data_IF_825290299988
#
_entry.id   IF_825290299988
#
_cell.length_a   1.000
_cell.length_b   1.000
_cell.length_c   1.000
_cell.angle_alpha   90.00
_cell.angle_beta   90.00
_cell.angle_gamma   90.00
#
_symmetry.space_group_name_H-M   'P 1'
#
loop_
_entity.id
_entity.type
_entity.pdbx_description
1 polymer ?
#
# COMPACT_ATOMS: atom_id res chain seq x y z
N UNK A 1 22.05 7.33 0.08
CA UNK A 1 22.25 6.38 -1.11
C UNK A 1 23.02 5.21 -0.51
N UNK A 2 23.35 3.74 -0.73
CA UNK A 2 23.87 3.08 -0.47
C UNK A 2 23.92 2.05 -1.45
N UNK A 3 22.74 2.24 -2.30
CA UNK A 3 22.18 1.02 -3.46
C UNK A 3 22.66 -0.91 -2.80
N UNK A 4 22.38 -0.62 -1.23
CA UNK A 4 22.86 -2.02 -1.17
C UNK A 4 21.13 -2.22 -0.25
N UNK A 5 20.53 -3.07 -0.63
CA UNK A 5 18.97 -3.69 -0.23
C UNK A 5 19.43 -5.41 -0.21
N UNK A 6 19.22 -5.77 0.89
CA UNK A 6 19.93 -7.13 0.97
C UNK A 6 18.90 -8.54 0.69
N UNK A 7 17.59 -7.99 1.36
CA UNK A 7 16.67 -8.77 0.98
C UNK A 7 15.65 -8.60 -0.13
N UNK A 8 15.73 -7.80 -0.76
CA UNK A 8 15.00 -7.44 -2.21
C UNK A 8 13.90 -6.51 -1.97
N UNK A 9 13.40 -5.87 -0.99
CA UNK A 9 12.33 -5.63 -1.13
C UNK A 9 11.76 -3.69 -1.35
N UNK A 10 13.20 -3.33 -1.89
CA UNK A 10 12.99 -1.82 -2.70
C UNK A 10 13.83 -1.19 -1.78
N UNK A 11 13.96 -1.30 -0.54
CA UNK A 11 14.26 -0.42 0.32
C UNK A 11 15.89 -0.84 0.69
N UNK A 12 16.85 0.51 0.95
CA UNK A 12 17.99 -0.11 1.10
C UNK A 12 18.04 -0.16 2.89
N UNK A 13 19.45 -1.12 3.10
CA UNK A 13 19.43 -1.47 4.37
C UNK A 13 19.80 -0.29 5.18
N UNK A 14 20.05 0.61 5.14
CA UNK A 14 20.05 1.55 6.50
C UNK A 14 19.13 2.80 6.32
N UNK A 15 17.71 2.57 5.58
CA UNK A 15 16.68 2.94 5.44
C UNK A 15 15.00 1.69 5.76
N UNK A 16 15.51 0.63 5.83
CA UNK A 16 15.02 -0.82 5.95
C UNK A 16 14.60 -1.11 7.69
N UNK A 17 13.65 -0.99 8.10
CA UNK A 17 13.22 -1.36 9.67
C UNK A 17 13.66 -3.10 9.55
N UNK A 18 13.25 -3.55 8.75
CA UNK A 18 14.09 -5.02 9.05
C UNK A 18 14.95 -5.74 7.43
N UNK A 19 16.01 -5.50 7.58
CA UNK A 19 17.50 -5.33 6.94
C UNK A 19 17.56 -6.70 6.18
N UNK A 20 16.72 -7.89 6.82
CA UNK A 20 17.10 -9.18 6.18
C UNK A 20 15.88 -9.79 6.22
N UNK A 21 15.02 -9.06 6.28
CA UNK A 21 13.36 -9.73 6.14
C UNK A 21 12.71 -9.25 5.36
N UNK A 22 12.62 -9.21 4.18
CA UNK A 22 11.65 -8.01 3.24
C UNK A 22 10.51 -8.16 3.77
N UNK A 23 10.36 -6.77 3.18
CA UNK A 23 9.02 -5.88 4.39
C UNK A 23 8.40 -4.79 3.62
N UNK A 24 7.97 -4.74 2.39
CA UNK A 24 7.87 -3.62 1.32
C UNK A 24 7.08 -2.43 1.68
N UNK A 25 6.21 -2.58 3.02
CA UNK A 25 5.26 -2.50 3.44
C UNK A 25 5.91 -1.36 4.93
N UNK A 26 7.25 -1.77 5.37
CA UNK A 26 7.45 -1.35 6.56
C UNK A 26 6.41 -0.86 7.34
N UNK A 27 5.86 -1.61 7.66
CA UNK A 27 4.78 -1.64 8.97
C UNK A 27 5.94 -2.22 10.41
N UNK A 28 5.57 -1.33 11.43
CA UNK A 28 6.48 -0.81 12.91
C UNK A 28 4.76 -0.69 13.47
N UNK A 29 4.16 -1.30 14.12
CA UNK A 29 2.60 -1.07 14.83
C UNK A 29 3.06 -0.47 16.54
N UNK A 30 3.89 -0.49 17.02
CA UNK A 30 4.45 -0.37 18.06
C UNK A 30 5.39 1.20 18.07
N UNK A 31 5.99 1.26 16.62
CA UNK A 31 7.07 2.53 16.04
C UNK A 31 8.05 2.53 17.32
N UNK A 32 8.54 1.28 17.33
CA UNK A 32 10.11 1.52 18.01
C UNK A 32 11.27 0.96 16.87
N UNK A 33 10.89 1.05 16.01
CA UNK A 33 11.78 1.46 14.74
C UNK A 33 12.20 -0.49 14.24
N UNK A 34 11.88 -1.33 14.92
CA UNK A 34 11.99 -2.61 14.58
C UNK A 34 10.36 -2.73 13.55
N UNK A 35 10.66 -3.43 12.25
CA UNK A 35 9.75 -3.78 11.67
C UNK A 35 8.84 -5.08 11.59
N UNK A 36 7.67 -5.15 11.81
CA UNK A 36 6.56 -6.34 12.59
C UNK A 36 6.64 -7.20 11.93
N UNK A 37 7.51 -7.39 10.52
CA UNK A 37 8.78 -8.49 10.21
C UNK A 37 9.85 -9.33 10.68
N UNK A 38 9.67 -8.61 11.46
CA UNK A 38 11.48 -9.17 12.08
C UNK A 38 11.53 -8.62 13.76
N UNK A 39 10.13 -7.86 14.34
CA UNK A 39 10.04 -7.84 15.61
C UNK A 39 9.40 -9.31 16.00
N UNK A 40 9.39 -9.34 17.36
CA UNK A 40 9.32 -10.64 18.21
C UNK A 40 8.16 -9.97 18.98
N UNK A 41 7.61 -8.99 19.01
CA UNK A 41 6.70 -8.16 20.38
C UNK A 41 6.09 -6.79 19.64
N UNK A 42 5.39 -7.11 17.88
CA UNK A 42 4.89 -6.08 17.41
C UNK A 42 3.99 -4.90 17.93
N UNK A 43 3.40 -5.34 19.09
CA UNK A 43 2.98 -4.15 19.91
C UNK A 43 3.76 -3.52 21.36
N UNK A 44 4.81 -4.12 21.60
CA UNK A 44 5.07 -4.39 22.65
C UNK A 44 4.64 -4.28 23.94
N UNK A 45 3.61 -4.75 24.28
CA UNK A 45 2.64 -5.20 25.24
C UNK A 45 3.38 -5.75 26.33
N UNK A 46 4.70 -6.92 25.87
CA UNK A 46 5.10 -7.86 26.85
C UNK A 46 4.91 -9.06 27.03
N UNK A 47 3.74 -9.61 25.71
CA UNK A 47 3.26 -10.82 25.28
C UNK A 47 4.11 -10.88 24.19
N UNK A 48 4.80 -12.25 23.74
CA UNK A 48 5.42 -12.48 22.46
C UNK A 48 4.39 -12.28 21.10
N UNK A 49 4.63 -12.31 19.85
CA UNK A 49 3.67 -12.78 19.27
C UNK A 49 3.42 -14.03 19.00
N UNK A 50 3.88 -14.90 19.04
CA UNK A 50 3.22 -16.75 19.28
C UNK A 50 2.45 -16.60 20.41
N UNK A 51 2.58 -16.11 21.27
CA UNK A 51 1.38 -16.32 22.48
C UNK A 51 0.38 -14.92 22.68
N UNK A 52 0.39 -14.06 21.67
CA UNK A 52 -0.55 -12.92 21.63
C UNK A 52 -1.55 -12.91 20.89
N UNK A 53 -2.61 -13.22 21.80
CA UNK A 53 -4.15 -13.14 20.87
C UNK A 53 -4.20 -11.91 20.03
N UNK A 54 -3.95 -10.75 20.52
CA UNK A 54 -3.97 -9.30 19.25
C UNK A 54 -2.69 -8.91 19.13
N UNK A 55 -1.18 -9.53 18.16
CA UNK A 55 -0.44 -9.43 18.34
C UNK A 55 -0.05 -7.67 17.61
N UNK A 56 -0.87 -6.56 16.87
CA UNK A 56 -0.45 -5.28 16.48
C UNK A 56 -2.02 -4.18 17.63
N UNK A 57 -1.98 -5.05 18.57
CA UNK A 57 -2.76 -3.84 19.70
C UNK A 57 -2.72 -4.62 21.13
N UNK A 58 -1.82 -3.71 21.73
CA UNK A 58 -1.32 -4.03 22.62
C UNK A 58 -2.78 -4.42 24.35
N UNK A 59 -2.81 -5.49 24.25
CA UNK A 59 -3.41 -6.19 25.58
C UNK A 59 -2.63 -7.24 26.36
N UNK A 60 -2.06 -6.74 27.18
CA UNK A 60 -1.63 -7.67 28.51
C UNK A 60 -1.59 -8.40 29.20
N UNK A 61 -3.78 -8.00 29.15
CA UNK A 61 -4.66 -9.05 30.17
C UNK A 61 -4.45 -10.53 29.78
N UNK A 62 -4.63 -10.10 28.30
CA UNK A 62 -5.27 -11.20 27.02
C UNK A 62 -6.22 -11.78 27.20
N UNK A 63 -7.44 -10.96 27.10
CA UNK A 63 -8.30 -11.07 27.77
C UNK A 63 -8.81 -11.84 26.06
N UNK A 64 -9.55 -12.65 26.59
CA UNK A 64 -10.77 -13.38 24.96
C UNK A 64 -11.93 -14.11 26.16
N UNK A 65 -12.94 -13.82 25.74
CA UNK A 65 -14.12 -13.99 26.42
C UNK A 65 -14.85 -15.09 25.70
N UNK A 66 -14.71 -15.29 24.87
CA UNK A 66 -15.74 -16.15 23.57
C UNK A 66 -15.08 -17.43 23.41
N UNK A 67 -13.17 -17.37 23.42
CA UNK A 67 -12.28 -18.65 23.87
C UNK A 67 -12.35 -18.95 22.08
N UNK A 68 -12.52 -18.29 21.37
CA UNK A 68 -11.97 -18.26 20.11
C UNK A 68 -10.45 -18.46 19.33
N UNK A 69 -9.35 -17.91 20.06
CA UNK A 69 -8.58 -17.83 20.28
C UNK A 69 -8.03 -15.93 19.45
N UNK A 70 -8.71 -15.02 19.44
CA UNK A 70 -8.44 -13.48 19.11
C UNK A 70 -9.12 -13.03 20.47
N UNK A 71 -8.10 -11.95 20.27
CA UNK A 71 -8.19 -11.28 21.71
C UNK A 71 -9.47 -9.78 21.68
N UNK A 72 -10.56 -9.76 22.36
CA UNK A 72 -11.72 -9.11 22.54
C UNK A 72 -11.38 -7.46 22.36
N UNK A 73 -10.37 -7.01 22.42
CA UNK A 73 -9.48 -5.69 21.82
C UNK A 73 -9.24 -5.67 20.47
N UNK A 74 -8.66 -6.62 19.80
CA UNK A 74 -8.64 -6.67 18.50
C UNK A 74 -9.55 -7.69 17.44
N UNK A 75 -10.95 -7.68 17.86
CA UNK A 75 -11.81 -8.93 17.77
C UNK A 75 -12.25 -8.58 15.93
N UNK A 76 -12.71 -7.25 15.90
CA UNK A 76 -13.82 -6.68 14.80
C UNK A 76 -12.40 -5.85 14.30
N UNK A 77 -11.21 -4.83 14.84
CA UNK A 77 -10.24 -4.24 14.12
C UNK A 77 -8.76 -4.55 14.61
N UNK A 78 -8.02 -5.75 13.99
CA UNK A 78 -7.22 -6.20 13.65
C UNK A 78 -6.37 -5.80 14.36
N UNK A 79 -5.66 -4.98 13.41
CA UNK A 79 -4.26 -3.52 13.06
C UNK A 79 -4.65 -2.43 14.17
N UNK A 80 -6.30 -2.45 14.54
CA UNK A 80 -6.52 -1.08 15.52
C UNK A 80 -6.27 0.31 14.81
N UNK A 81 -6.57 0.35 13.86
CA UNK A 81 -6.92 1.36 12.62
C UNK A 81 -8.01 2.50 12.99
N UNK A 82 -8.98 2.22 13.40
CA UNK A 82 -10.31 2.24 13.86
C UNK A 82 -11.47 2.01 13.01
N UNK A 83 -10.76 1.03 11.71
CA UNK A 83 -12.14 0.62 10.65
C UNK A 83 -12.34 -0.84 10.81
N UNK A 84 -13.01 -1.50 10.89
CA UNK A 84 -13.49 -2.78 10.65
C UNK A 84 -12.93 -3.55 9.94
N UNK A 85 -12.33 -4.89 10.22
CA UNK A 85 -11.81 -5.77 9.37
C UNK A 85 -12.64 -5.83 8.18
N UNK A 86 -14.12 -6.24 8.18
CA UNK A 86 -15.21 -6.16 7.53
C UNK A 86 -15.02 -5.46 5.89
N UNK A 87 -14.41 -4.36 6.31
CA UNK A 87 -14.45 -2.83 5.36
C UNK A 87 -12.62 -2.26 4.98
N UNK A 88 -11.99 -2.64 6.00
CA UNK A 88 -10.97 -2.40 5.76
C UNK A 88 -9.69 -3.21 4.64
N UNK A 89 -9.72 -2.65 3.59
CA UNK A 89 -8.84 -3.23 2.42
C UNK A 89 -7.51 -3.85 2.56
N UNK A 90 -7.16 -3.37 3.89
CA UNK A 90 -5.75 -3.98 4.59
C UNK A 90 -5.80 -4.39 5.78
N UNK A 91 -6.81 -5.27 6.49
CA UNK A 91 -6.97 -5.39 7.76
C UNK A 91 -5.87 -5.95 9.34
N UNK A 92 -4.32 -5.70 8.51
CA UNK A 92 -3.25 -6.29 8.96
C UNK A 92 -2.23 -5.15 8.72
N UNK A 93 -2.52 -4.01 8.64
CA UNK A 93 -1.90 -3.00 8.67
C UNK A 93 -2.61 -1.32 8.76
N UNK A 94 -1.89 -1.21 9.69
CA UNK A 94 -3.35 0.11 10.23
C UNK A 94 -2.70 1.35 9.41
N UNK A 95 -1.93 1.47 8.38
CA UNK A 95 -1.26 3.21 7.70
C UNK A 95 -2.21 2.86 5.99
N UNK A 96 -3.02 1.91 5.98
CA UNK A 96 -3.94 1.80 4.56
C UNK A 96 -5.45 0.96 4.90
N UNK A 97 -6.46 2.01 5.02
CA UNK A 97 -7.73 1.30 5.02
C UNK A 97 -8.32 1.34 4.07
N UNK A 98 -8.12 1.94 2.70
CA UNK A 98 -9.20 2.08 1.98
C UNK A 98 -7.86 2.26 0.53
N UNK A 99 -8.74 2.10 -0.57
CA UNK A 99 -7.69 2.75 -1.76
C UNK A 99 -8.13 3.75 -2.57
N UNK A 100 -7.23 4.84 -2.14
CA UNK A 100 -6.66 6.41 -3.01
C UNK A 100 -6.04 6.54 -3.35
N UNK A 101 -5.74 7.03 -4.57
CA UNK A 101 -4.82 7.57 -5.38
C UNK A 101 -4.70 9.08 -5.49
N UNK A 102 -5.84 9.83 -4.60
CA UNK A 102 -5.53 11.17 -4.55
C UNK A 102 -3.78 11.68 -3.96
N UNK A 103 -3.22 11.07 -3.33
CA UNK A 103 -1.87 11.14 -3.57
C UNK A 103 -1.05 10.40 -4.05
N UNK A 104 -0.69 10.82 -5.35
CA UNK A 104 0.10 9.73 -6.14
C UNK A 104 1.28 10.64 -7.10
N UNK A 105 2.29 10.12 -7.15
CA UNK A 105 3.58 10.26 -7.68
C UNK A 105 3.68 10.39 -9.68
N UNK A 106 4.01 11.36 -10.24
CA UNK A 106 3.94 11.37 -11.53
C UNK A 106 5.68 10.68 -11.62
N UNK A 107 5.83 9.45 -12.54
CA UNK A 107 6.80 9.22 -13.16
C UNK A 107 6.79 9.04 -14.91
N UNK A 108 7.24 10.14 -15.21
CA UNK A 108 7.76 10.02 -16.83
C UNK A 108 9.16 9.06 -17.25
N UNK A 109 8.56 8.26 -18.19
CA UNK A 109 9.62 7.26 -18.76
C UNK A 109 10.25 7.41 -19.87
N UNK A 110 9.88 8.90 -20.70
CA UNK A 110 10.95 9.53 -21.38
C UNK A 110 11.18 11.35 -21.23
N UNK A 111 12.22 11.74 -20.12
CA UNK A 111 11.67 12.51 -19.62
C UNK A 111 12.52 13.36 -20.58
N UNK A 112 13.43 13.51 -21.26
CA UNK A 112 14.14 13.86 -22.36
C UNK A 112 13.79 14.18 -23.51
N UNK A 113 12.61 13.55 -24.38
CA UNK A 113 12.39 13.79 -25.49
C UNK A 113 10.76 14.84 -25.13
N UNK A 114 10.40 15.65 -26.56
CA UNK A 114 9.83 16.35 -26.64
C UNK A 114 8.47 15.93 -27.79
N UNK A 115 8.64 14.89 -27.78
CA UNK A 115 7.56 14.17 -28.99
C UNK A 115 5.96 14.41 -28.42
N UNK A 116 5.72 14.63 -27.82
CA UNK A 116 4.37 14.57 -27.02
C UNK A 116 4.67 15.75 -26.13
N UNK A 117 3.19 15.49 -25.20
CA UNK A 117 3.57 16.32 -23.85
C UNK A 117 3.39 15.15 -22.99
N UNK A 118 3.68 15.31 -21.55
CA UNK A 118 3.89 14.67 -20.11
C UNK A 118 2.30 14.50 -19.94
N UNK A 119 1.91 13.14 -19.50
CA UNK A 119 0.51 12.69 -18.82
C UNK A 119 -0.10 14.17 -17.89
N UNK A 120 -1.41 13.64 -18.25
CA UNK A 120 -1.90 14.60 -17.18
C UNK A 120 -2.77 13.99 -16.77
N UNK A 121 -3.08 13.66 -15.40
CA UNK A 121 -3.98 12.51 -14.43
C UNK A 121 -5.07 13.43 -13.40
N UNK A 122 -6.47 13.05 -14.05
CA UNK A 122 -7.53 13.54 -13.40
C UNK A 122 -7.78 12.26 -12.32
N UNK A 123 -7.79 12.50 -10.68
CA UNK A 123 -8.09 11.62 -9.96
C UNK A 123 -9.38 12.16 -9.32
N UNK A 124 -11.02 10.88 -9.68
CA UNK A 124 -12.03 10.93 -9.26
C UNK A 124 -12.06 9.59 -7.99
N UNK A 125 -13.86 9.79 -8.02
CA UNK A 125 -14.26 9.06 -7.10
C UNK A 125 -13.74 9.04 -6.27
N UNK A 126 -13.00 10.16 -4.96
CA UNK A 126 -12.20 9.72 -3.82
C UNK A 126 -11.11 9.08 -3.67
N UNK A 127 -10.21 8.78 -5.17
CA UNK A 127 -9.07 8.43 -5.42
C UNK A 127 -9.23 6.87 -5.73
N UNK A 128 -10.22 6.60 -5.59
CA UNK A 128 -11.13 4.84 -6.87
C UNK A 128 -10.98 5.07 -8.74
N UNK A 129 -10.83 6.18 -9.26
CA UNK A 129 -11.09 6.50 -10.56
C UNK A 129 -9.94 7.21 -10.67
N UNK A 130 -8.85 7.36 -12.06
CA UNK A 130 -7.97 7.72 -12.72
C UNK A 130 -8.14 8.21 -13.95
N UNK A 131 -8.58 9.43 -14.12
CA UNK A 131 -8.70 9.35 -15.76
C UNK A 131 -7.24 10.37 -16.45
N UNK A 132 -7.04 9.70 -17.85
CA UNK A 132 -6.31 10.44 -18.40
C UNK A 132 -6.58 10.56 -19.58
N UNK A 133 -5.96 12.25 -20.11
CA UNK A 133 -7.10 12.82 -20.97
C UNK A 133 -6.39 13.09 -22.15
N UNK A 134 -5.02 13.40 -22.04
CA UNK A 134 -4.13 13.99 -23.61
C UNK A 134 -3.38 12.04 -24.24
N UNK A 135 -3.32 12.42 -25.51
CA UNK A 135 -2.28 11.66 -25.87
C UNK A 135 -1.08 12.47 -25.60
N UNK A 136 0.07 11.67 -24.71
CA UNK A 136 1.17 12.04 -23.67
C UNK A 136 2.12 10.98 -24.34
N UNK A 137 3.26 11.41 -23.91
CA UNK A 137 4.39 10.63 -23.81
C UNK A 137 4.33 9.48 -22.50
N UNK A 138 4.78 8.48 -22.65
CA UNK A 138 4.67 6.87 -21.64
C UNK A 138 4.92 7.79 -20.49
N UNK A 139 3.87 7.50 -19.32
CA UNK A 139 3.98 7.93 -18.00
C UNK A 139 3.18 6.61 -16.85
N UNK A 140 3.43 7.03 -15.97
CA UNK A 140 3.01 6.23 -14.67
C UNK A 140 2.44 7.28 -13.89
N UNK A 141 0.96 6.78 -12.93
CA UNK A 141 0.60 7.12 -11.61
C UNK A 141 0.81 6.46 -11.14
N UNK A 142 1.88 6.66 -9.99
CA UNK A 142 1.74 5.44 -8.63
C UNK A 142 1.66 5.95 -7.71
N UNK A 143 1.06 5.49 -6.88
CA UNK A 143 0.15 5.38 -5.79
C UNK A 143 1.21 5.19 -4.73
N UNK A 144 1.09 6.35 -2.94
CA UNK A 144 1.79 5.75 -2.24
C UNK A 144 2.35 5.06 -1.19
N UNK A 145 1.38 3.98 -1.61
CA UNK A 145 0.83 2.80 -0.46
C UNK A 145 2.14 2.05 -0.89
N UNK A 146 2.70 0.75 -0.26
CA UNK A 146 3.35 -0.02 -0.44
C UNK A 146 2.79 -0.92 -0.33
N UNK A 147 2.76 -2.39 -0.66
CA UNK A 147 2.07 -3.55 -0.67
C UNK A 147 3.15 -4.87 -0.75
N UNK A 148 3.01 -5.84 0.17
CA UNK A 148 3.07 -7.13 -0.06
C UNK A 148 1.85 -8.11 -0.46
N UNK A 149 1.90 -9.31 -1.08
CA UNK A 149 0.73 -10.12 -1.52
C UNK A 149 -0.53 -9.12 -2.13
N UNK A 150 -0.42 -8.54 -2.80
CA UNK A 150 -1.55 -7.48 -3.37
C UNK A 150 -3.00 -8.16 -4.62
N UNK A 151 -3.97 -8.18 -4.26
CA UNK A 151 -4.59 -8.01 -5.01
C UNK A 151 -5.50 -6.91 -5.56
N UNK A 152 -5.10 -6.34 -6.96
CA UNK A 152 -5.47 -5.15 -7.24
C UNK A 152 -6.28 -5.69 -8.49
N UNK A 153 -7.49 -4.91 -8.52
CA UNK A 153 -8.29 -4.85 -9.70
C UNK A 153 -8.93 -3.48 -10.03
N UNK A 154 -9.36 -3.59 -11.09
CA UNK A 154 -9.79 -2.33 -11.62
C UNK A 154 -10.12 -1.94 -13.23
N UNK A 155 -11.70 -1.33 -13.74
CA UNK A 155 -11.77 -1.47 -14.84
C UNK A 155 -11.40 -0.37 -15.91
N UNK A 156 -11.08 -0.99 -16.94
CA UNK A 156 -10.33 0.20 -17.76
C UNK A 156 -11.91 0.45 -18.80
N UNK A 157 -11.53 1.56 -19.11
CA UNK A 157 -12.86 2.21 -20.04
C UNK A 157 -12.03 3.20 -20.98
N UNK A 158 -11.80 3.10 -22.48
CA UNK A 158 -11.13 4.30 -23.42
C UNK A 158 -12.39 4.96 -23.53
N UNK A 159 -12.93 6.39 -23.19
CA UNK A 159 -13.05 7.19 -23.29
C UNK A 159 -12.97 7.66 -25.37
N UNK A 160 -14.18 7.58 -25.77
CA UNK A 160 -13.69 8.14 -27.25
C UNK A 160 -13.83 9.69 -27.22
N UNK A 161 -12.66 10.02 -27.59
CA UNK A 161 -12.47 11.84 -27.59
C UNK A 161 -13.34 12.31 -28.90
N UNK A 162 -14.49 13.22 -28.55
CA UNK A 162 -15.42 13.54 -29.91
C UNK A 162 -14.30 14.80 -30.64
N UNK A 163 -13.32 15.12 -30.39
CA UNK A 163 -12.55 16.21 -31.19
C UNK A 163 -11.61 15.12 -31.89
N UNK A 164 -11.54 14.08 -31.75
CA UNK A 164 -10.65 12.78 -32.87
C UNK A 164 -10.66 12.20 -33.34
N UNK A 165 -10.70 12.69 -34.64
CA UNK A 165 -11.28 12.14 -35.88
C UNK A 165 -10.64 10.45 -36.54
N UNK A 166 -9.66 10.24 -35.40
CA UNK A 166 -8.95 8.90 -35.77
C UNK A 166 -8.80 8.23 -34.50
N UNK A 167 -9.69 7.31 -33.93
CA UNK A 167 -9.57 6.58 -32.85
C UNK A 167 -7.85 6.02 -32.70
N UNK A 168 -7.19 6.87 -31.55
CA UNK A 168 -6.15 6.29 -31.32
C UNK A 168 -6.05 4.52 -30.34
N UNK A 169 -4.87 4.26 -31.23
CA UNK A 169 -4.95 1.83 -30.74
C UNK A 169 -3.45 2.09 -30.26
N UNK A 170 -3.12 3.01 -29.16
CA UNK A 170 -1.71 3.38 -28.18
C UNK A 170 -2.32 2.30 -26.97
N UNK A 171 -1.36 2.33 -26.05
CA UNK A 171 -0.57 1.72 -24.88
C UNK A 171 -1.62 1.84 -23.56
N UNK A 172 -2.31 1.32 -22.85
CA UNK A 172 -2.85 1.84 -21.20
C UNK A 172 -2.38 0.31 -20.55
N UNK A 173 -2.30 0.78 -19.18
CA UNK A 173 -1.84 -0.79 -18.35
C UNK A 173 -2.01 0.19 -16.88
N UNK A 174 -1.63 -0.78 -15.71
CA UNK A 174 -1.82 -0.47 -14.91
C UNK A 174 0.02 -1.18 -14.69
N UNK A 175 0.94 -0.70 -13.31
CA UNK A 175 2.18 -1.40 -13.07
C UNK A 175 1.68 -2.07 -11.23
N UNK A 176 2.76 -2.65 -10.56
CA UNK A 176 2.88 -3.18 -9.34
C UNK A 176 3.98 -3.56 -9.63
#
# INVERSE_FOLDING_TARGET
DTDEDFDGDGLQDNRDNCPKVANVNQCDSDGDGIGDACDVDQDNDGVLNEADNCPLVANVDQTDLNKDGKGDCCENDFDGDAVPDRVDNCPANRNIMESDFRNFTTVALDPEDDAQADPHWEILNDGAEIFQKFNSDPGLAVGRHKLEGVDFEGTFFIAPDPNDVVADDDFVGFVF
#
